data_IF_729771165492
#
_entry.id   IF_729771165492
#
_cell.length_a   1.000
_cell.length_b   1.000
_cell.length_c   1.000
_cell.angle_alpha   90.00
_cell.angle_beta   90.00
_cell.angle_gamma   90.00
#
_symmetry.space_group_name_H-M   'P 1'
#
loop_
_entity.id
_entity.type
_entity.pdbx_description
1 polymer ?
#
# COMPACT_ATOMS: atom_id res chain seq x y z
N UNK A 1 -8.21 12.02 -22.09
CA UNK A 1 -7.47 11.31 -20.87
C UNK A 1 -8.45 12.09 -19.87
N UNK A 2 -9.48 11.48 -19.31
CA UNK A 2 -10.23 12.12 -17.86
C UNK A 2 -9.46 12.32 -16.88
N UNK A 3 -9.41 13.50 -16.49
CA UNK A 3 -9.14 13.58 -15.25
C UNK A 3 -9.74 13.41 -14.19
N UNK A 4 -10.70 12.35 -14.34
CA UNK A 4 -12.12 11.90 -13.36
C UNK A 4 -11.81 10.89 -12.99
N UNK A 5 -10.87 9.70 -13.57
CA UNK A 5 -11.08 8.17 -13.17
C UNK A 5 -9.28 8.29 -12.49
N UNK A 6 -9.14 9.29 -11.56
CA UNK A 6 -7.79 8.75 -10.45
C UNK A 6 -7.98 8.72 -9.43
N UNK A 7 -7.56 8.25 -8.24
CA UNK A 7 -7.68 8.36 -6.39
C UNK A 7 -7.45 9.61 -6.03
N UNK A 8 -8.72 9.87 -5.39
CA UNK A 8 -8.59 11.23 -4.26
C UNK A 8 -7.11 11.03 -3.76
N UNK A 9 -6.44 12.49 -3.47
CA UNK A 9 -5.79 12.44 -2.69
C UNK A 9 -5.37 12.45 -1.20
N UNK A 10 -7.02 12.69 -0.84
CA UNK A 10 -7.40 13.00 1.03
C UNK A 10 -7.62 11.26 1.33
N UNK A 11 -8.05 10.60 0.29
CA UNK A 11 -8.05 8.96 0.49
C UNK A 11 -6.68 8.27 0.08
N UNK A 12 -5.98 8.36 -0.37
CA UNK A 12 -4.44 7.76 -0.35
C UNK A 12 -4.02 8.54 1.03
N UNK A 13 -3.96 10.00 1.01
CA UNK A 13 -3.21 10.20 2.51
C UNK A 13 -3.82 9.50 3.27
N UNK A 14 -5.24 9.28 4.17
CA UNK A 14 -5.84 8.56 4.72
C UNK A 14 -4.83 6.83 5.08
N UNK A 15 -4.95 6.59 3.96
CA UNK A 15 -4.28 5.14 4.06
C UNK A 15 -3.05 4.79 4.43
N UNK A 16 -2.28 6.13 3.56
CA UNK A 16 -1.34 6.26 4.80
C UNK A 16 -0.70 6.32 5.76
N UNK A 17 -1.64 7.69 6.49
CA UNK A 17 -1.27 7.62 7.83
C UNK A 17 -2.03 6.80 8.63
N UNK A 18 -2.56 5.90 7.99
CA UNK A 18 -3.56 4.74 8.58
C UNK A 18 -2.19 3.48 9.14
N UNK A 19 -1.60 3.27 8.02
CA UNK A 19 -0.35 2.24 7.71
C UNK A 19 0.62 2.33 8.84
N UNK A 20 1.12 4.13 8.69
CA UNK A 20 2.22 4.52 9.22
C UNK A 20 1.97 4.46 10.35
N UNK A 21 0.44 4.90 11.18
CA UNK A 21 0.18 4.80 12.98
C UNK A 21 -0.03 3.25 13.16
N UNK A 22 -0.30 2.52 12.62
CA UNK A 22 0.09 0.96 12.61
C UNK A 22 1.51 0.56 13.08
N UNK A 23 2.38 1.26 12.15
CA UNK A 23 3.86 0.79 11.67
C UNK A 23 4.03 1.49 13.11
N UNK A 24 4.11 2.30 13.60
CA UNK A 24 4.65 2.97 15.09
C UNK A 24 4.37 2.63 15.86
N UNK A 25 3.02 2.44 16.26
CA UNK A 25 2.37 1.28 17.68
C UNK A 25 3.35 0.24 17.55
N UNK A 26 3.35 -0.60 16.25
CA UNK A 26 4.37 -1.52 16.57
C UNK A 26 5.64 -1.72 16.91
N UNK A 27 6.24 -0.59 16.41
CA UNK A 27 7.91 -0.45 16.80
C UNK A 27 7.78 -0.45 18.35
N UNK A 28 6.99 0.68 18.80
CA UNK A 28 6.71 1.24 20.11
C UNK A 28 6.57 -0.11 21.15
N UNK A 29 6.18 -0.73 21.27
CA UNK A 29 5.02 -2.02 21.97
C UNK A 29 6.71 -3.29 21.36
N UNK A 30 7.72 -3.26 20.50
CA UNK A 30 8.84 -4.04 20.28
C UNK A 30 9.88 -3.54 20.80
N UNK A 31 9.87 -1.96 21.02
CA UNK A 31 10.76 -1.59 21.72
C UNK A 31 10.77 -1.56 23.35
N UNK A 32 9.32 -1.36 24.07
CA UNK A 32 9.38 -1.75 25.04
C UNK A 32 9.61 -2.94 25.43
N UNK A 33 9.28 -4.00 24.72
CA UNK A 33 9.36 -5.09 25.56
C UNK A 33 10.90 -5.64 25.07
N UNK A 34 11.95 -5.32 24.27
CA UNK A 34 13.13 -5.07 24.40
C UNK A 34 13.96 -4.67 25.43
N UNK A 35 13.19 -3.42 25.63
CA UNK A 35 13.78 -2.40 26.87
C UNK A 35 13.22 -3.23 28.46
N UNK A 36 12.09 -3.88 28.15
CA UNK A 36 11.74 -4.66 29.71
C UNK A 36 12.57 -5.71 29.69
N UNK A 37 13.87 -6.32 28.80
CA UNK A 37 14.43 -7.24 28.85
C UNK A 37 16.29 -6.97 29.40
N UNK A 38 15.94 -5.06 28.68
CA UNK A 38 17.36 -4.65 29.09
C UNK A 38 17.06 -3.82 30.42
N UNK A 39 17.13 -3.69 31.01
CA UNK A 39 16.72 -2.94 32.14
C UNK A 39 18.75 -2.37 32.51
N UNK A 40 18.78 -1.34 31.62
CA UNK A 40 19.72 -0.61 32.43
C UNK A 40 20.60 0.18 30.87
N UNK A 41 19.99 1.54 30.57
CA UNK A 41 20.61 2.46 30.07
C UNK A 41 19.39 3.17 29.65
N UNK A 42 19.29 4.76 30.92
CA UNK A 42 18.76 6.27 30.46
C UNK A 42 18.14 6.44 29.07
N UNK A 43 17.28 6.65 29.62
CA UNK A 43 15.86 7.52 28.23
C UNK A 43 16.72 8.86 27.46
N UNK A 44 16.31 8.46 26.17
CA UNK A 44 16.55 9.51 25.40
C UNK A 44 15.28 9.74 24.75
N UNK A 45 14.10 9.93 25.06
CA UNK A 45 12.78 10.49 24.50
C UNK A 45 12.90 11.26 23.28
N UNK A 46 13.09 10.13 22.24
CA UNK A 46 13.21 10.31 20.62
C UNK A 46 11.57 11.19 20.39
N UNK A 47 11.73 12.30 20.49
CA UNK A 47 10.03 13.27 19.83
C UNK A 47 9.86 12.55 18.48
N UNK A 48 9.49 11.43 18.16
CA UNK A 48 8.87 10.54 16.99
C UNK A 48 7.81 11.20 16.11
N UNK A 49 8.87 11.75 14.95
CA UNK A 49 7.99 12.63 14.17
C UNK A 49 7.41 11.92 13.72
N UNK A 50 5.46 11.69 13.52
CA UNK A 50 4.69 11.14 12.42
C UNK A 50 5.41 11.16 11.00
N UNK A 51 5.60 10.02 9.96
CA UNK A 51 5.59 10.02 8.45
C UNK A 51 4.78 11.22 8.03
N UNK A 52 4.79 11.44 6.96
CA UNK A 52 3.82 12.54 6.55
C UNK A 52 4.49 12.53 4.78
N UNK A 53 3.55 12.13 3.69
CA UNK A 53 3.69 12.69 2.38
C UNK A 53 3.46 13.87 1.92
N UNK A 54 4.37 14.59 0.81
CA UNK A 54 3.82 15.96 0.54
C UNK A 54 3.01 16.18 -0.68
N UNK A 55 1.93 16.73 -1.13
CA UNK A 55 1.19 17.22 -2.19
C UNK A 55 1.52 16.59 -3.54
N UNK A 56 3.03 16.18 -4.04
CA UNK A 56 3.47 15.99 -5.16
C UNK A 56 3.46 13.99 -4.88
N UNK A 57 3.79 13.77 -3.92
CA UNK A 57 3.97 12.55 -3.34
C UNK A 57 2.37 11.53 -3.35
N UNK A 58 1.86 12.28 -3.26
CA UNK A 58 0.50 12.13 -2.83
C UNK A 58 0.03 12.12 -4.18
N UNK A 59 -0.12 12.83 -5.14
CA UNK A 59 -0.49 12.84 -6.92
C UNK A 59 -0.10 11.88 -7.27
N UNK A 60 1.22 11.72 -7.31
CA UNK A 60 2.14 10.08 -7.78
C UNK A 60 1.77 9.05 -7.27
N UNK A 61 1.47 9.14 -5.81
CA UNK A 61 0.87 7.66 -5.57
C UNK A 61 -0.67 7.35 -5.83
N UNK A 62 -1.50 8.90 -6.31
CA UNK A 62 -2.85 7.82 -7.14
C UNK A 62 -2.31 7.64 -8.03
N UNK A 63 -2.01 7.90 -8.61
CA UNK A 63 -1.27 7.36 -10.60
C UNK A 63 -0.77 6.02 -10.37
N UNK A 64 0.33 6.12 -9.62
CA UNK A 64 0.56 4.77 -8.58
C UNK A 64 -0.41 3.25 -8.49
N UNK A 65 -1.45 3.65 -7.35
CA UNK A 65 -2.52 2.69 -7.41
C UNK A 65 -3.52 2.46 -8.66
N UNK A 66 -4.08 3.74 -9.07
CA UNK A 66 -4.44 3.28 -10.11
C UNK A 66 -3.52 2.39 -11.57
N UNK A 67 -2.49 2.63 -11.77
CA UNK A 67 -1.51 1.90 -12.62
C UNK A 67 -1.90 0.15 -12.16
N UNK A 68 -1.58 0.18 -10.91
CA UNK A 68 -1.87 -1.22 -10.22
C UNK A 68 -3.05 -2.07 -10.30
N UNK A 69 -4.30 -1.42 -10.13
CA UNK A 69 -5.58 -1.67 -10.62
C UNK A 69 -5.77 -1.72 -11.60
N UNK A 70 -5.38 -0.73 -13.04
CA UNK A 70 -5.43 -1.09 -14.03
C UNK A 70 -4.33 -2.02 -14.97
N UNK A 71 -3.30 -2.17 -14.46
CA UNK A 71 -2.38 -3.78 -14.61
C UNK A 71 -3.48 -5.15 -14.10
N UNK A 72 -4.01 -4.99 -12.64
CA UNK A 72 -4.38 -5.69 -12.68
C UNK A 72 -5.98 -6.90 -13.05
N UNK A 73 -6.26 -5.55 -13.63
CA UNK A 73 -7.65 -5.77 -14.50
C UNK A 73 -7.17 -6.20 -15.75
N UNK A 74 -6.01 -5.68 -17.06
CA UNK A 74 -5.89 -6.11 -17.73
C UNK A 74 -5.20 -7.13 -18.08
N UNK A 75 -4.65 -7.56 -16.93
CA UNK A 75 -3.62 -9.28 -17.16
C UNK A 75 -4.73 -10.02 -17.08
N UNK A 76 -6.26 -9.87 -15.59
CA UNK A 76 -7.03 -11.06 -15.50
C UNK A 76 -7.69 -10.73 -17.06
N UNK A 77 -7.96 -9.85 -17.40
CA UNK A 77 -8.82 -10.07 -18.86
C UNK A 77 -8.37 -10.71 -19.74
N UNK A 78 -7.12 -10.36 -20.16
CA UNK A 78 -6.51 -11.40 -21.26
C UNK A 78 -6.16 -12.92 -20.83
N UNK A 79 -6.54 -13.49 -19.87
CA UNK A 79 -6.52 -14.73 -18.94
C UNK A 79 -7.89 -15.39 -19.44
N UNK A 80 -8.85 -14.34 -18.93
CA UNK A 80 -10.81 -14.49 -19.14
C UNK A 80 -10.61 -14.63 -21.08
N UNK A 81 -10.15 -13.81 -21.77
CA UNK A 81 -10.52 -13.99 -23.10
C UNK A 81 -9.25 -15.25 -23.96
N UNK A 82 -8.54 -15.39 -22.79
CA UNK A 82 -7.93 -16.76 -23.54
C UNK A 82 -8.55 -17.99 -23.32
N UNK A 83 -9.19 -17.90 -22.11
CA UNK A 83 -10.72 -19.08 -22.38
C UNK A 83 -11.56 -19.18 -22.71
N UNK A 84 -12.20 -18.15 -22.96
CA UNK A 84 -13.19 -17.49 -24.21
C UNK A 84 -14.17 -17.36 -22.98
N UNK A 85 -14.21 -16.83 -22.17
CA UNK A 85 -14.72 -16.16 -20.80
C UNK A 85 -15.12 -14.75 -21.20
N UNK A 86 -15.82 -13.94 -21.33
CA UNK A 86 -16.85 -12.83 -21.21
C UNK A 86 -16.58 -12.14 -20.07
N UNK A 87 -16.26 -12.08 -18.99
CA UNK A 87 -16.34 -11.58 -17.62
C UNK A 87 -14.94 -12.76 -16.82
N UNK A 88 -14.24 -11.44 -16.11
CA UNK A 88 -13.32 -11.65 -15.29
C UNK A 88 -13.95 -12.19 -13.34
N UNK A 89 -13.56 -13.75 -13.65
CA UNK A 89 -13.46 -14.26 -12.29
C UNK A 89 -12.49 -14.04 -11.70
N UNK A 90 -12.73 -14.25 -10.45
CA UNK A 90 -11.47 -14.37 -9.02
C UNK A 90 -10.46 -15.23 -9.74
N UNK A 91 -10.78 -16.35 -10.54
CA UNK A 91 -9.09 -17.11 -10.57
C UNK A 91 -8.55 -16.73 -11.51
N UNK A 92 -9.05 -15.84 -12.50
CA UNK A 92 -8.08 -15.04 -13.42
C UNK A 92 -7.15 -13.83 -12.78
N UNK A 93 -7.58 -13.52 -11.85
CA UNK A 93 -6.60 -12.59 -11.16
C UNK A 93 -5.61 -13.14 -10.32
N UNK A 94 -6.18 -14.71 -9.57
CA UNK A 94 -5.28 -15.45 -8.47
C UNK A 94 -4.51 -15.53 -9.49
N UNK A 95 -4.33 -16.39 -10.51
CA UNK A 95 -3.28 -16.49 -11.26
C UNK A 95 -1.99 -15.40 -11.98
N UNK A 96 -2.64 -14.15 -12.30
CA UNK A 96 -1.67 -13.11 -12.42
C UNK A 96 -1.12 -12.31 -11.39
N UNK A 97 -1.86 -13.09 -9.52
CA UNK A 97 -1.47 -11.98 -8.56
C UNK A 97 0.02 -12.04 -8.14
N UNK A 98 0.67 -13.69 -8.44
CA UNK A 98 2.49 -13.15 -8.20
C UNK A 98 3.13 -12.56 -8.63
N UNK A 99 2.55 -12.37 -10.09
CA UNK A 99 3.70 -11.55 -11.20
C UNK A 99 3.28 -10.17 -10.90
N UNK A 100 2.02 -9.71 -10.63
CA UNK A 100 1.67 -8.57 -10.55
C UNK A 100 2.16 -8.04 -8.90
N UNK A 101 2.25 -8.54 -8.21
CA UNK A 101 3.33 -8.47 -7.07
C UNK A 101 4.54 -8.59 -6.95
N UNK A 102 5.38 -8.61 -8.02
CA UNK A 102 6.29 -8.56 -8.50
C UNK A 102 7.20 -7.92 -9.03
N UNK A 103 6.26 -7.27 -9.98
CA UNK A 103 6.08 -5.82 -11.08
C UNK A 103 6.06 -4.70 -9.97
N UNK A 104 5.90 -4.92 -8.55
CA UNK A 104 5.39 -3.19 -7.76
C UNK A 104 5.84 -3.49 -6.01
#
# INVERSE_FOLDING_TARGET
MDANNTFDSDLIHAIFKHIWARRFRERERSDAIDATEAEVALGTTKKNRLASANANALKLSCELLKSFVSEAVQRAAIIAEAEGMEKIEATHLERILPQLLLDF
#
